data_IF_205393732158
#
_entry.id   IF_205393732158
#
_cell.length_a   1.000
_cell.length_b   1.000
_cell.length_c   1.000
_cell.angle_alpha   90.00
_cell.angle_beta   90.00
_cell.angle_gamma   90.00
#
_symmetry.space_group_name_H-M   'P 1'
#
loop_
_entity.id
_entity.type
_entity.pdbx_description
1 polymer ?
#
# COMPACT_ATOMS: atom_id res chain seq x y z
N UNK A 1 0.18 17.30 -2.37
CA UNK A 1 0.43 16.05 -1.92
C UNK A 1 -0.82 15.75 -0.96
N UNK A 2 -1.22 14.46 -0.98
CA UNK A 2 -2.99 14.58 -0.04
C UNK A 2 -2.19 13.78 0.79
N UNK A 3 -2.39 13.16 2.20
CA UNK A 3 -2.30 11.99 2.97
C UNK A 3 -3.53 11.28 2.83
N UNK A 4 -3.22 10.22 3.25
CA UNK A 4 -4.67 8.96 3.03
C UNK A 4 -5.37 9.11 4.47
N UNK A 5 -6.64 9.07 4.60
CA UNK A 5 -7.16 9.25 6.12
C UNK A 5 -6.89 8.29 6.88
N UNK A 6 -6.71 7.47 6.67
CA UNK A 6 -6.15 6.07 7.43
C UNK A 6 -4.92 6.68 8.44
N UNK A 7 -3.86 7.41 7.60
CA UNK A 7 -2.68 7.62 7.76
C UNK A 7 -2.42 8.74 8.82
N UNK A 8 -3.69 9.85 8.89
CA UNK A 8 -3.85 10.63 9.25
C UNK A 8 -3.62 10.89 11.15
N UNK A 9 -4.46 9.98 11.44
CA UNK A 9 -4.40 9.73 13.17
C UNK A 9 -3.02 9.30 13.49
N UNK A 10 -2.10 8.13 12.58
CA UNK A 10 -1.16 7.91 13.34
C UNK A 10 0.00 8.87 13.14
N UNK A 11 -0.07 9.58 11.74
CA UNK A 11 0.74 10.51 11.75
C UNK A 11 0.53 12.37 12.67
N UNK A 12 -0.21 12.58 13.35
CA UNK A 12 -0.62 12.87 14.27
C UNK A 12 0.18 12.42 15.68
N UNK A 13 -0.39 11.02 15.77
CA UNK A 13 0.21 10.81 17.56
C UNK A 13 1.55 10.63 17.40
N UNK A 14 2.15 10.02 15.94
CA UNK A 14 3.59 9.82 16.20
C UNK A 14 4.55 11.66 16.10
N UNK A 15 3.59 12.52 15.15
CA UNK A 15 4.39 13.83 15.77
C UNK A 15 4.22 14.56 17.00
N UNK A 16 2.78 13.64 17.63
CA UNK A 16 2.85 14.37 19.21
C UNK A 16 4.22 13.77 19.93
N UNK A 17 4.10 12.32 19.51
CA UNK A 17 5.68 11.86 20.93
C UNK A 17 6.15 12.45 20.29
N UNK A 18 7.20 12.54 19.06
CA UNK A 18 8.05 12.99 18.96
C UNK A 18 8.33 14.17 19.24
N UNK A 19 7.30 15.58 19.18
CA UNK A 19 7.47 16.40 19.19
C UNK A 19 7.71 16.51 21.01
N UNK A 20 7.15 15.75 21.81
CA UNK A 20 7.30 15.46 23.74
C UNK A 20 8.18 15.11 23.64
N UNK A 21 9.19 14.05 23.25
CA UNK A 21 10.16 13.77 23.08
C UNK A 21 11.51 14.45 22.92
N UNK A 22 11.31 15.22 21.65
CA UNK A 22 12.32 16.13 21.23
C UNK A 22 11.99 17.64 22.50
N UNK A 23 10.97 18.00 23.16
CA UNK A 23 10.92 18.75 23.89
C UNK A 23 11.55 18.65 25.35
N UNK A 24 11.51 17.14 25.79
CA UNK A 24 12.20 16.80 26.80
C UNK A 24 13.46 16.58 26.91
N UNK A 25 14.12 16.41 25.91
CA UNK A 25 15.63 16.16 25.51
C UNK A 25 15.95 17.18 25.65
N UNK A 26 15.63 18.57 25.09
CA UNK A 26 16.23 20.20 24.90
C UNK A 26 16.01 20.31 26.74
N UNK A 27 14.91 19.95 27.00
CA UNK A 27 14.80 20.68 28.52
C UNK A 27 15.98 19.94 29.60
N UNK A 28 16.12 18.45 29.54
CA UNK A 28 16.80 17.84 30.52
C UNK A 28 18.43 17.40 30.06
N UNK A 29 18.71 17.27 28.39
CA UNK A 29 20.32 17.20 27.96
C UNK A 29 20.68 18.60 27.06
N UNK A 30 19.66 19.29 27.00
CA UNK A 30 19.95 20.58 26.55
C UNK A 30 20.83 20.45 24.99
N UNK A 31 21.47 21.08 24.42
CA UNK A 31 21.33 21.39 22.91
C UNK A 31 22.47 20.30 22.55
N UNK A 32 22.92 19.12 23.07
CA UNK A 32 23.86 18.25 22.85
C UNK A 32 23.92 17.68 21.74
N UNK A 33 24.87 16.47 21.53
CA UNK A 33 24.49 15.41 20.07
C UNK A 33 23.70 14.69 20.30
N UNK A 34 23.46 14.08 21.36
CA UNK A 34 21.94 13.54 21.67
C UNK A 34 20.74 13.96 21.13
N UNK A 35 20.35 15.52 21.61
CA UNK A 35 19.27 16.17 21.20
C UNK A 35 19.28 16.15 19.35
N UNK A 36 20.06 16.61 19.05
CA UNK A 36 20.31 16.70 17.69
C UNK A 36 20.17 15.30 16.71
N UNK A 37 20.73 14.34 17.68
CA UNK A 37 20.84 12.56 16.92
C UNK A 37 19.17 12.33 16.88
N UNK A 38 19.05 12.31 18.14
CA UNK A 38 17.61 12.17 18.45
C UNK A 38 16.30 12.81 17.28
N UNK A 39 16.54 14.16 17.44
CA UNK A 39 15.36 14.56 16.61
C UNK A 39 16.30 14.66 15.32
N UNK A 40 17.07 14.25 14.64
CA UNK A 40 17.26 13.71 13.35
C UNK A 40 16.44 12.65 12.72
N UNK A 41 16.69 11.32 14.10
CA UNK A 41 15.88 10.36 13.51
C UNK A 41 14.69 10.13 13.78
N UNK A 42 13.83 10.81 14.46
CA UNK A 42 12.86 11.07 14.89
C UNK A 42 12.21 11.47 13.46
N UNK A 43 12.39 12.71 13.21
CA UNK A 43 12.24 13.67 11.59
C UNK A 43 12.81 12.54 10.64
N UNK A 44 13.45 11.70 10.19
CA UNK A 44 13.41 10.48 9.01
C UNK A 44 12.40 9.51 9.21
N UNK A 45 12.22 9.11 10.31
CA UNK A 45 11.07 8.29 10.66
C UNK A 45 9.63 8.66 10.32
N UNK A 46 9.25 10.07 10.74
CA UNK A 46 8.08 10.91 10.65
C UNK A 46 8.11 10.81 8.98
N UNK A 47 9.02 11.13 8.28
CA UNK A 47 8.75 11.78 6.78
C UNK A 47 8.87 9.98 6.40
N UNK A 48 9.40 9.38 6.64
CA UNK A 48 9.04 7.49 6.33
C UNK A 48 7.45 7.37 6.18
N UNK A 49 7.05 7.74 7.22
CA UNK A 49 5.61 6.82 7.67
C UNK A 49 4.48 8.09 6.68
N UNK A 50 5.18 9.47 6.97
CA UNK A 50 4.84 10.43 5.86
C UNK A 50 4.44 10.10 4.27
N UNK A 51 5.67 9.62 3.96
CA UNK A 51 6.19 8.89 2.10
C UNK A 51 4.65 7.91 2.11
N UNK A 52 5.10 7.23 2.83
CA UNK A 52 4.33 5.80 3.11
C UNK A 52 2.57 5.97 2.78
N UNK A 53 2.22 6.81 3.39
CA UNK A 53 0.83 7.27 3.82
C UNK A 53 0.44 8.42 2.50
N UNK A 54 1.46 8.85 1.68
CA UNK A 54 0.85 10.04 0.56
C UNK A 54 -0.05 9.19 0.18
N UNK A 55 -1.14 9.49 -0.76
CA UNK A 55 -1.69 9.47 -1.53
C UNK A 55 -1.79 10.71 -3.12
N UNK A 56 -1.63 10.57 -3.62
CA UNK A 56 -0.99 10.64 -4.98
C UNK A 56 -2.12 10.55 -6.05
N UNK A 57 -2.91 12.07 -6.82
CA UNK A 57 -3.83 12.17 -7.30
C UNK A 57 -3.15 11.22 -8.71
N UNK A 58 -4.06 10.12 -8.95
CA UNK A 58 -3.55 9.17 -10.36
C UNK A 58 -4.70 9.26 -11.75
N UNK A 59 -4.28 9.97 -12.53
CA UNK A 59 -4.68 10.39 -14.09
C UNK A 59 -3.66 9.20 -15.18
N UNK A 60 -4.62 8.45 -15.48
CA UNK A 60 -4.46 7.80 -16.80
C UNK A 60 -4.69 8.69 -18.37
N UNK A 61 -3.53 9.14 -18.37
CA UNK A 61 -3.55 10.30 -20.01
C UNK A 61 -4.67 9.83 -20.97
N UNK A 62 -4.98 8.54 -21.23
CA UNK A 62 -5.32 7.68 -22.54
C UNK A 62 -6.43 6.71 -22.43
N UNK A 63 -7.03 7.22 -23.68
CA UNK A 63 -8.25 5.53 -23.49
C UNK A 63 -7.76 4.89 -22.95
N UNK A 64 -8.64 4.35 -21.81
CA UNK A 64 -8.16 2.98 -20.99
C UNK A 64 -8.96 1.71 -21.62
N UNK A 65 -10.35 2.05 -22.50
CA UNK A 65 -10.98 0.91 -23.15
C UNK A 65 -9.49 -0.04 -23.67
N UNK A 66 -10.57 -1.12 -23.07
CA UNK A 66 -9.43 -2.29 -23.16
C UNK A 66 -7.93 -2.47 -22.75
N UNK A 67 -7.68 -1.82 -22.24
CA UNK A 67 -6.70 -1.80 -20.97
C UNK A 67 -6.87 -2.39 -19.74
N UNK A 68 -5.96 -3.02 -19.51
CA UNK A 68 -5.67 -3.29 -17.72
C UNK A 68 -4.14 -2.68 -17.17
N UNK A 69 -4.81 -1.50 -16.34
CA UNK A 69 -3.94 -0.58 -16.11
C UNK A 69 -3.55 -0.90 -14.37
N UNK A 70 -1.92 -0.65 -14.20
CA UNK A 70 -1.48 -2.05 -13.31
C UNK A 70 -2.15 -0.60 -12.06
N UNK A 71 -2.73 -1.37 -10.59
CA UNK A 71 -3.77 -1.19 -9.64
C UNK A 71 -2.36 -0.61 -8.40
N UNK A 72 -1.25 -0.60 -8.52
CA UNK A 72 -0.37 -0.27 -7.87
C UNK A 72 1.00 -0.02 -8.67
N UNK A 73 1.71 1.07 -8.05
CA UNK A 73 3.20 1.19 -8.07
C UNK A 73 4.20 -0.27 -7.18
N UNK A 74 4.93 -0.51 -8.19
CA UNK A 74 5.67 -1.55 -7.62
C UNK A 74 6.37 -2.18 -9.02
N UNK A 75 7.13 -3.25 -8.25
CA UNK A 75 7.72 -4.34 -9.84
C UNK A 75 6.87 -5.21 -10.33
N UNK A 76 6.97 -5.77 -11.04
CA UNK A 76 6.16 -7.15 -11.77
C UNK A 76 6.93 -8.16 -11.26
N UNK A 77 6.87 -9.07 -10.23
CA UNK A 77 7.61 -10.07 -10.04
C UNK A 77 7.04 -11.28 -10.95
N UNK A 78 5.77 -11.61 -11.00
CA UNK A 78 5.54 -13.07 -12.05
C UNK A 78 4.53 -12.55 -12.91
N UNK A 79 4.63 -13.20 -13.83
CA UNK A 79 3.83 -13.26 -14.73
C UNK A 79 3.25 -14.41 -15.27
N UNK A 80 2.09 -15.51 -15.17
CA UNK A 80 2.02 -16.65 -15.37
C UNK A 80 0.67 -17.27 -15.54
N UNK A 81 0.19 -18.32 -16.19
CA UNK A 81 -1.13 -18.74 -15.97
C UNK A 81 -1.24 -19.79 -14.86
N UNK A 82 -2.23 -19.51 -14.22
CA UNK A 82 -2.78 -20.40 -13.05
C UNK A 82 -4.10 -20.93 -12.51
N UNK A 83 -4.35 -21.76 -12.32
CA UNK A 83 -5.94 -22.21 -11.89
C UNK A 83 -5.85 -21.28 -10.67
N UNK A 84 -6.82 -20.15 -10.94
CA UNK A 84 -7.69 -19.42 -9.53
C UNK A 84 -8.74 -20.14 -9.16
N UNK A 85 -8.54 -20.57 -7.94
CA UNK A 85 -9.13 -21.75 -7.30
C UNK A 85 -10.02 -20.90 -5.91
N UNK A 86 -10.21 -20.05 -6.07
CA UNK A 86 -11.03 -19.35 -4.72
C UNK A 86 -11.95 -18.55 -5.33
N UNK A 87 -11.96 -18.00 -6.21
CA UNK A 87 -13.26 -16.65 -6.72
C UNK A 87 -13.86 -17.10 -7.84
N UNK A 88 -12.69 -17.34 -9.21
CA UNK A 88 -13.00 -17.45 -10.82
C UNK A 88 -12.97 -19.01 -11.09
N UNK A 89 -12.36 -19.72 -10.40
CA UNK A 89 -12.47 -21.06 -10.51
C UNK A 89 -12.41 -21.62 -12.03
N UNK A 90 -11.28 -20.70 -12.77
CA UNK A 90 -10.98 -20.69 -13.76
C UNK A 90 -9.53 -20.49 -14.47
N UNK A 91 -8.38 -20.85 -15.44
CA UNK A 91 -7.36 -20.57 -15.78
C UNK A 91 -7.59 -19.35 -15.73
N UNK A 92 -6.48 -18.26 -15.99
CA UNK A 92 -6.21 -16.99 -15.39
C UNK A 92 -4.95 -16.41 -15.74
N UNK A 93 -4.49 -15.35 -16.35
CA UNK A 93 -3.17 -14.89 -16.19
C UNK A 93 -3.10 -13.98 -15.22
N UNK A 94 -2.00 -14.28 -14.61
CA UNK A 94 -1.76 -13.81 -13.25
C UNK A 94 -0.68 -13.41 -13.33
N UNK A 95 -0.35 -11.59 -12.69
CA UNK A 95 0.54 -10.24 -13.09
C UNK A 95 0.80 -10.26 -11.24
N UNK A 96 1.60 -10.45 -10.65
CA UNK A 96 2.10 -10.00 -9.26
C UNK A 96 3.13 -9.20 -9.41
N UNK A 97 2.92 -7.81 -8.51
CA UNK A 97 3.12 -6.82 -8.29
C UNK A 97 3.41 -6.35 -6.95
N UNK A 98 4.97 -6.37 -6.76
CA UNK A 98 5.73 -5.64 -5.58
C UNK A 98 5.74 -4.77 -5.21
N UNK A 99 5.13 -4.29 -3.98
CA UNK A 99 4.93 -3.08 -3.61
C UNK A 99 6.18 -2.81 -2.25
N UNK A 100 7.31 -1.70 -2.70
CA UNK A 100 8.52 -1.84 -1.41
C UNK A 100 7.53 -0.71 -0.76
N UNK A 101 8.04 -0.56 0.50
CA UNK A 101 7.61 0.45 1.54
C UNK A 101 7.69 2.29 0.76
N UNK A 102 9.13 2.17 -0.15
CA UNK A 102 8.80 3.25 -0.94
C UNK A 102 7.89 3.99 -1.84
N UNK A 103 7.29 2.93 -1.89
CA UNK A 103 6.22 3.15 -3.09
C UNK A 103 4.76 3.68 -2.59
N UNK A 104 4.50 4.02 -2.98
CA UNK A 104 2.76 4.83 -3.09
C UNK A 104 1.89 3.44 -2.73
N UNK A 105 1.72 3.35 -1.65
CA UNK A 105 0.80 1.99 -0.85
C UNK A 105 -0.30 2.39 -0.49
N UNK A 106 -0.91 2.55 -1.94
CA UNK A 106 -2.38 2.66 -2.56
C UNK A 106 -2.81 1.58 -3.80
N UNK A 107 -4.22 1.04 -3.50
CA UNK A 107 -4.17 0.36 -4.55
C UNK A 107 -5.68 1.24 -6.05
N UNK A 108 -5.51 1.32 -7.18
CA UNK A 108 -6.34 1.38 -7.74
C UNK A 108 -7.25 0.31 -8.84
N UNK A 109 -8.38 0.50 -8.76
CA UNK A 109 -8.82 -0.36 -9.79
C UNK A 109 -7.73 -0.02 -11.24
N UNK A 110 -7.70 -1.32 -11.59
CA UNK A 110 -7.19 -1.57 -13.35
C UNK A 110 -7.95 -1.61 -14.08
N UNK A 111 -9.15 -1.74 -14.12
CA UNK A 111 -10.61 -1.44 -15.42
C UNK A 111 -11.60 -0.33 -14.93
N UNK A 112 -12.32 0.02 -15.86
CA UNK A 112 -13.29 -0.05 -15.71
C UNK A 112 -14.44 -0.88 -15.71
N UNK A 113 -15.55 -1.06 -15.15
CA UNK A 113 -16.48 -1.86 -14.86
C UNK A 113 -17.48 -2.20 -13.60
N UNK A 114 -18.35 -3.30 -13.40
CA UNK A 114 -18.96 -3.51 -12.65
C UNK A 114 -18.28 -4.08 -11.66
N UNK A 115 -18.35 -3.90 -10.08
CA UNK A 115 -17.80 -4.82 -9.23
C UNK A 115 -18.87 -6.02 -8.62
N UNK A 116 -18.46 -6.98 -9.32
CA UNK A 116 -19.05 -8.28 -8.83
C UNK A 116 -19.01 -8.65 -7.58
N UNK A 117 -17.72 -9.16 -6.56
CA UNK A 117 -17.44 -9.69 -6.06
C UNK A 117 -16.64 -8.94 -5.34
N UNK A 118 -16.36 -8.80 -3.80
CA UNK A 118 -16.03 -8.33 -2.58
C UNK A 118 -15.52 -9.25 -1.72
N UNK A 119 -14.61 -9.71 -0.88
CA UNK A 119 -14.00 -10.39 -0.17
C UNK A 119 -12.97 -9.84 0.72
N UNK A 120 -12.85 -9.91 2.12
CA UNK A 120 -11.99 -9.85 3.04
C UNK A 120 -11.44 -11.20 3.48
N UNK A 121 -10.22 -11.77 3.80
CA UNK A 121 -10.10 -12.87 4.56
C UNK A 121 -8.90 -12.16 5.27
N UNK A 122 -9.45 -12.54 6.95
CA UNK A 122 -8.25 -12.49 8.31
C UNK A 122 -7.35 -13.47 7.59
N UNK A 123 -5.75 -13.48 8.23
CA UNK A 123 -4.58 -13.95 7.87
C UNK A 123 -3.48 -12.95 8.99
N UNK A 124 -2.68 -13.80 8.85
CA UNK A 124 -1.20 -13.25 9.36
C UNK A 124 -0.93 -12.16 8.80
N UNK A 125 0.32 -11.20 9.30
CA UNK A 125 0.82 -10.13 9.35
C UNK A 125 2.35 -10.58 8.97
N UNK A 126 2.62 -11.48 7.81
CA UNK A 126 4.30 -11.48 7.28
C UNK A 126 4.68 -10.97 6.64
N UNK A 127 6.08 -10.53 6.57
CA UNK A 127 6.41 -9.53 5.02
C UNK A 127 6.72 -10.35 4.07
N UNK A 128 5.97 -9.83 2.85
CA UNK A 128 5.15 -9.95 1.75
C UNK A 128 6.22 -10.67 1.05
N UNK A 129 7.50 -10.52 1.51
CA UNK A 129 8.67 -11.52 0.29
C UNK A 129 8.94 -12.68 1.19
N UNK A 130 8.57 -13.30 2.03
CA UNK A 130 8.62 -14.56 2.87
C UNK A 130 7.43 -15.64 1.98
N UNK A 131 7.67 -16.58 2.18
CA UNK A 131 7.30 -17.82 1.33
C UNK A 131 5.95 -18.09 1.91
N UNK A 132 4.80 -18.17 1.13
CA UNK A 132 3.30 -18.58 1.65
C UNK A 132 2.84 -17.17 2.51
N UNK A 133 3.29 -16.03 2.22
CA UNK A 133 2.85 -14.82 2.50
C UNK A 133 1.74 -14.61 2.21
N UNK A 134 1.43 -14.53 0.72
CA UNK A 134 0.92 -14.55 -0.31
C UNK A 134 -0.68 -15.20 0.28
N UNK A 135 -0.49 -16.38 0.84
CA UNK A 135 -1.87 -17.39 1.20
C UNK A 135 -2.23 -17.28 2.80
N UNK A 136 -1.43 -17.14 3.40
CA UNK A 136 -1.55 -16.65 4.85
C UNK A 136 -1.67 -15.46 5.55
N UNK A 137 -1.44 -14.35 5.04
CA UNK A 137 -2.17 -13.44 4.94
C UNK A 137 -2.66 -12.53 5.14
N UNK A 138 -3.43 -11.91 5.84
CA UNK A 138 -4.94 -10.88 5.90
C UNK A 138 -4.98 -10.57 4.13
N UNK A 139 -6.13 -10.37 3.00
CA UNK A 139 -5.82 -10.37 1.98
C UNK A 139 -7.47 -9.72 1.84
N UNK A 140 -7.70 -8.91 0.83
CA UNK A 140 -8.47 -8.47 0.33
C UNK A 140 -9.15 -8.84 -1.44
N UNK A 141 -9.86 -9.41 -1.59
CA UNK A 141 -10.12 -9.58 -3.42
C UNK A 141 -11.39 -9.08 -4.07
N UNK A 142 -11.13 -8.14 -5.26
CA UNK A 142 -12.28 -7.50 -5.68
C UNK A 142 -11.99 -8.25 -6.93
N UNK A 143 -13.65 -9.03 -7.21
CA UNK A 143 -13.86 -8.81 -8.87
C UNK A 143 -14.37 -8.25 -9.73
N UNK A 144 -13.78 -7.53 -11.13
CA UNK A 144 -14.59 -6.13 -11.61
C UNK A 144 -14.62 -6.98 -13.03
N UNK A 145 -16.47 -6.98 -13.62
CA UNK A 145 -16.69 -7.33 -14.62
C UNK A 145 -16.80 -5.92 -15.55
N UNK A 146 -15.66 -6.20 -16.72
CA UNK A 146 -15.78 -5.15 -17.95
C UNK A 146 -16.82 -4.85 -18.61
N UNK A 147 -16.89 -3.88 -19.43
CA UNK A 147 -18.02 -3.86 -20.34
C UNK A 147 -18.72 -5.04 -21.17
N UNK A 148 -17.16 -5.68 -21.74
CA UNK A 148 -17.15 -6.53 -22.44
C UNK A 148 -17.51 -7.95 -21.68
N UNK A 149 -17.67 -8.07 -21.01
CA UNK A 149 -17.96 -9.31 -19.82
C UNK A 149 -16.56 -10.00 -19.25
N UNK A 150 -15.32 -9.41 -19.08
CA UNK A 150 -14.26 -9.79 -18.94
C UNK A 150 -13.80 -9.97 -17.48
N UNK A 151 -13.90 -10.67 -16.91
CA UNK A 151 -13.64 -10.44 -15.22
C UNK A 151 -11.94 -10.42 -14.69
N UNK A 152 -11.59 -9.26 -14.34
CA UNK A 152 -10.66 -8.91 -13.82
C UNK A 152 -10.75 -9.22 -12.29
N UNK A 153 -10.15 -10.14 -11.40
CA UNK A 153 -9.49 -10.29 -9.91
C UNK A 153 -8.29 -9.31 -9.41
#
# INVERSE_FOLDING_TARGET
MKVHKEGTGLLLTLFTIFFVVDVALYHTVGRGWVFYTTTFVTTVLFLLVLNFFRSPFRRFPFDSEGLVIAPADGTIVAIEEVMENEILHRECLQISIFMSVFNVHANWFPVNGTVKHVSHQNGRFRAAYLPKSSTENERSAVVITTRNGVDVL
#
